data_IF_791442478748
#
_entry.id   IF_791442478748
#
_cell.length_a   1.000
_cell.length_b   1.000
_cell.length_c   1.000
_cell.angle_alpha   90.00
_cell.angle_beta   90.00
_cell.angle_gamma   90.00
#
_symmetry.space_group_name_H-M   'P 1'
#
loop_
_entity.id
_entity.type
_entity.pdbx_description
1 polymer ?
#
# COMPACT_ATOMS: atom_id res chain seq x y z
N UNK A 1 -44.01 -49.09 -1.16
CA UNK A 1 -43.71 -49.62 0.64
C UNK A 1 -42.72 -49.61 1.25
N UNK A 2 -42.54 -48.83 2.11
CA UNK A 2 -41.32 -49.07 3.37
C UNK A 2 -40.27 -49.09 3.24
N UNK A 3 -39.45 -48.05 3.41
CA UNK A 3 -38.55 -47.60 4.78
C UNK A 3 -37.76 -48.77 5.04
N UNK A 4 -36.11 -48.37 4.66
CA UNK A 4 -35.30 -48.30 6.18
C UNK A 4 -34.24 -47.97 6.24
N UNK A 5 -33.50 -46.89 7.37
CA UNK A 5 -31.99 -46.50 7.66
C UNK A 5 -31.11 -47.65 8.24
N UNK A 6 -29.55 -47.83 8.04
CA UNK A 6 -28.95 -47.97 9.32
C UNK A 6 -27.33 -47.63 8.78
N UNK A 7 -26.65 -46.67 9.61
CA UNK A 7 -25.55 -46.77 9.83
C UNK A 7 -24.13 -47.42 10.27
N UNK A 8 -23.05 -47.30 9.57
CA UNK A 8 -22.06 -47.90 10.20
C UNK A 8 -20.89 -46.98 10.65
N UNK A 9 -20.56 -46.79 11.61
CA UNK A 9 -19.46 -46.58 12.29
C UNK A 9 -18.30 -46.95 12.23
N UNK A 10 -16.94 -47.57 12.15
CA UNK A 10 -16.28 -48.21 12.86
C UNK A 10 -14.73 -47.50 12.99
N UNK A 11 -14.56 -47.30 14.45
CA UNK A 11 -13.07 -46.53 14.87
C UNK A 11 -11.79 -47.23 14.48
N UNK A 12 -10.94 -46.07 14.45
CA UNK A 12 -9.40 -46.73 14.20
C UNK A 12 -8.64 -47.97 15.29
N UNK A 13 -8.11 -48.36 15.54
CA UNK A 13 -6.59 -48.64 16.16
C UNK A 13 -4.93 -48.56 15.72
N UNK A 14 -4.61 -48.30 15.81
CA UNK A 14 -2.99 -48.38 16.51
C UNK A 14 -2.30 -49.01 15.93
N UNK A 15 -0.87 -49.04 15.04
CA UNK A 15 0.65 -48.94 15.75
C UNK A 15 1.52 -48.66 15.01
N UNK A 16 2.30 -47.99 15.73
CA UNK A 16 3.37 -47.01 15.42
C UNK A 16 4.48 -48.16 15.61
N UNK A 17 5.58 -48.39 13.93
CA UNK A 17 7.03 -48.99 13.78
C UNK A 17 7.35 -49.33 12.57
N UNK A 18 7.79 -48.10 11.63
CA UNK A 18 8.83 -48.17 10.67
C UNK A 18 9.36 -46.58 10.35
N UNK A 19 9.80 -46.30 11.06
CA UNK A 19 11.51 -45.53 10.81
C UNK A 19 11.83 -45.74 9.60
N UNK A 20 12.22 -44.90 8.78
CA UNK A 20 13.18 -45.25 7.57
C UNK A 20 12.13 -45.48 6.17
N UNK A 21 11.46 -44.55 5.76
CA UNK A 21 11.51 -44.16 4.39
C UNK A 21 10.90 -42.86 3.80
N UNK A 22 11.03 -41.83 4.56
CA UNK A 22 10.77 -40.12 3.96
C UNK A 22 11.04 -39.45 3.95
N UNK A 23 12.07 -39.52 2.62
CA UNK A 23 12.96 -38.16 2.19
C UNK A 23 12.77 -38.31 0.28
N UNK A 24 11.65 -39.06 -0.05
CA UNK A 24 11.12 -38.41 -1.45
C UNK A 24 9.40 -38.35 -0.92
N UNK A 25 9.30 -36.85 -0.95
CA UNK A 25 7.84 -36.30 -1.34
C UNK A 25 7.60 -34.84 -1.14
N UNK A 26 8.85 -34.17 -1.61
CA UNK A 26 8.90 -32.77 -1.66
C UNK A 26 8.13 -32.42 -2.45
N UNK A 27 8.26 -32.69 -3.91
CA UNK A 27 7.44 -32.69 -5.19
C UNK A 27 6.07 -33.41 -4.99
N UNK A 28 6.00 -34.30 -3.97
CA UNK A 28 4.44 -34.79 -4.47
C UNK A 28 3.85 -33.88 -3.06
N UNK A 29 4.25 -33.21 -2.42
CA UNK A 29 3.45 -32.35 -1.28
C UNK A 29 3.34 -30.68 -1.98
N UNK A 30 3.95 -30.57 -3.07
CA UNK A 30 3.95 -29.61 -3.97
C UNK A 30 3.29 -29.76 -4.93
N UNK A 31 2.59 -30.83 -5.23
CA UNK A 31 2.20 -31.14 -6.31
C UNK A 31 0.19 -31.27 -5.47
N UNK A 32 0.41 -31.68 -4.55
CA UNK A 32 -0.72 -31.77 -4.11
C UNK A 32 -1.38 -30.30 -3.52
N UNK A 33 -0.78 -29.45 -2.73
CA UNK A 33 -1.33 -27.91 -2.33
C UNK A 33 -1.44 -27.11 -3.91
N UNK A 34 -1.06 -27.67 -5.01
CA UNK A 34 -1.32 -27.02 -6.55
C UNK A 34 -2.66 -27.82 -6.69
N UNK A 35 -3.10 -28.67 -6.24
CA UNK A 35 -4.08 -29.10 -6.64
C UNK A 35 -5.65 -29.54 -5.55
N UNK A 36 -5.31 -28.96 -4.39
CA UNK A 36 -6.70 -28.42 -3.63
C UNK A 36 -7.10 -27.62 -4.38
N UNK A 37 -8.25 -27.59 -5.02
CA UNK A 37 -8.66 -25.93 -5.52
C UNK A 37 -8.96 -24.90 -4.36
N UNK A 38 -8.01 -24.47 -4.70
CA UNK A 38 -8.51 -22.93 -3.77
C UNK A 38 -9.62 -22.43 -5.27
N UNK A 39 -11.11 -21.74 -5.07
CA UNK A 39 -11.59 -21.30 -5.90
C UNK A 39 -10.98 -20.26 -6.23
N UNK A 40 -10.40 -20.19 -7.60
CA UNK A 40 -9.68 -19.31 -8.30
C UNK A 40 -10.30 -17.26 -8.04
N UNK A 41 -10.25 -17.03 -6.69
CA UNK A 41 -11.49 -15.87 -6.51
C UNK A 41 -11.05 -14.77 -7.53
N UNK A 42 -12.08 -14.55 -7.92
CA UNK A 42 -12.54 -13.59 -8.84
C UNK A 42 -11.42 -11.94 -8.64
N UNK A 43 -11.23 -10.88 -9.72
CA UNK A 43 -10.63 -10.02 -9.18
C UNK A 43 -11.39 -9.04 -8.49
N UNK A 44 -12.28 -9.06 -7.68
CA UNK A 44 -13.78 -8.74 -6.88
C UNK A 44 -13.26 -9.30 -5.51
N UNK A 45 -12.65 -10.63 -5.75
CA UNK A 45 -12.95 -11.17 -4.52
C UNK A 45 -11.56 -10.93 -3.45
N UNK A 46 -10.60 -10.81 -4.73
CA UNK A 46 -9.19 -10.07 -4.03
C UNK A 46 -9.06 -8.23 -3.59
N UNK A 47 -10.24 -8.35 -4.45
CA UNK A 47 -9.93 -6.43 -4.39
C UNK A 47 -11.65 -6.36 -4.15
N UNK A 48 -12.39 -6.44 -3.41
CA UNK A 48 -13.66 -5.94 -2.93
C UNK A 48 -14.35 -4.69 -2.69
N UNK A 49 -14.64 -4.71 -4.27
CA UNK A 49 -15.24 -2.91 -4.96
C UNK A 49 -17.03 -2.94 -4.17
N UNK A 50 -17.26 -2.62 -3.20
CA UNK A 50 -18.02 -2.05 -2.11
C UNK A 50 -17.88 -1.36 -1.26
N UNK A 51 -18.36 -1.94 0.23
CA UNK A 51 -18.09 -0.78 1.15
C UNK A 51 -17.09 -0.47 2.03
N UNK A 52 -17.12 0.30 2.21
CA UNK A 52 -15.89 0.68 2.91
C UNK A 52 -14.88 0.54 3.55
N UNK A 53 -13.77 -0.18 4.09
CA UNK A 53 -13.01 -0.94 4.52
C UNK A 53 -12.61 -0.11 6.15
N UNK A 54 -13.04 0.53 7.15
CA UNK A 54 -12.34 0.91 8.12
C UNK A 54 -11.29 0.39 8.59
N UNK A 55 -10.97 -0.75 8.40
CA UNK A 55 -9.56 -0.99 8.79
C UNK A 55 -8.54 -1.44 7.57
N UNK A 56 -8.72 -1.22 5.99
CA UNK A 56 -7.77 -0.88 5.25
C UNK A 56 -6.63 -0.55 5.47
N UNK A 57 -5.53 0.11 6.35
CA UNK A 57 -4.43 -0.09 6.71
C UNK A 57 -4.21 -0.62 8.03
N UNK A 58 -5.19 -1.51 8.24
CA UNK A 58 -4.61 -2.61 9.71
C UNK A 58 -4.29 -1.58 11.10
N UNK A 59 -5.03 -0.46 11.48
CA UNK A 59 -4.31 0.75 12.06
C UNK A 59 -5.63 0.67 13.37
N UNK A 60 -6.90 0.00 12.67
CA UNK A 60 -7.65 0.52 13.19
C UNK A 60 -8.16 0.20 15.21
N UNK A 61 -8.36 0.90 15.95
CA UNK A 61 -8.31 0.91 17.14
C UNK A 61 -8.47 -0.02 17.81
N UNK A 62 -9.65 -0.99 17.16
CA UNK A 62 -10.25 -2.10 17.70
C UNK A 62 -8.82 -3.07 17.18
N UNK A 63 -8.34 -3.05 16.40
CA UNK A 63 -7.37 -4.14 15.91
C UNK A 63 -5.78 -4.14 16.30
N UNK A 64 -5.92 -3.01 17.05
CA UNK A 64 -4.66 -2.91 17.51
C UNK A 64 -4.65 -2.98 18.89
N UNK A 65 -5.70 -3.32 19.80
CA UNK A 65 -5.30 -3.89 21.36
C UNK A 65 -5.39 -5.36 20.81
N UNK A 66 -4.43 -5.65 22.31
CA UNK A 66 -4.78 -7.06 22.61
C UNK A 66 -5.38 -7.87 23.45
N UNK A 67 -6.26 -8.48 22.42
CA UNK A 67 -8.21 -9.01 22.65
C UNK A 67 -7.91 -10.06 24.17
N UNK A 68 -7.01 -10.70 24.51
CA UNK A 68 -6.79 -11.18 25.78
C UNK A 68 -6.86 -10.30 27.27
N UNK A 69 -5.74 -9.55 26.73
CA UNK A 69 -5.73 -8.00 28.41
C UNK A 69 -6.98 -7.30 27.99
N UNK A 70 -7.17 -7.16 27.02
CA UNK A 70 -8.39 -6.20 26.60
C UNK A 70 -9.93 -6.86 27.25
N UNK A 71 -10.13 -8.62 27.15
CA UNK A 71 -11.12 -9.25 28.01
C UNK A 71 -11.14 -9.26 29.24
N UNK A 72 -9.71 -9.03 29.86
CA UNK A 72 -9.58 -8.84 31.20
C UNK A 72 -9.56 -7.87 32.06
N UNK A 73 -9.41 -6.79 31.27
CA UNK A 73 -9.85 -5.38 31.65
C UNK A 73 -11.45 -4.74 32.28
N UNK A 74 -10.87 -4.20 33.49
CA UNK A 74 -11.97 -3.05 33.80
C UNK A 74 -12.56 -2.73 32.78
N UNK A 75 -13.69 -2.00 32.78
CA UNK A 75 -14.46 -0.96 31.85
C UNK A 75 -13.58 0.65 31.77
N UNK A 76 -13.07 0.99 32.94
CA UNK A 76 -12.45 2.18 32.42
C UNK A 76 -10.77 1.91 31.94
N UNK A 77 -10.20 0.78 32.37
CA UNK A 77 -8.99 0.28 31.53
C UNK A 77 -9.08 0.21 30.19
N UNK A 78 -10.37 -0.51 29.70
CA UNK A 78 -10.70 -0.78 28.34
C UNK A 78 -10.77 0.50 27.86
N UNK A 79 -11.48 1.79 28.15
CA UNK A 79 -11.76 2.79 27.90
C UNK A 79 -10.54 3.57 27.72
N UNK A 80 -9.45 3.61 28.70
CA UNK A 80 -8.18 4.21 28.48
C UNK A 80 -7.65 3.48 27.28
N UNK A 81 -7.62 2.40 27.29
CA UNK A 81 -6.56 1.10 26.16
C UNK A 81 -7.26 2.07 24.63
N UNK A 82 -8.51 2.07 24.57
CA UNK A 82 -9.26 2.58 23.12
C UNK A 82 -8.40 4.21 22.97
N UNK A 83 -8.08 4.95 23.77
CA UNK A 83 -8.17 6.00 24.02
C UNK A 83 -6.54 6.25 23.66
N UNK A 84 -5.73 5.04 23.86
CA UNK A 84 -4.49 5.30 24.13
C UNK A 84 -4.01 4.75 22.41
N UNK A 85 -4.68 3.81 21.74
CA UNK A 85 -4.52 3.24 20.60
C UNK A 85 -4.95 4.05 19.52
N UNK A 86 -5.94 5.24 19.85
CA UNK A 86 -6.73 6.13 18.80
C UNK A 86 -5.60 7.55 18.27
N UNK A 87 -5.55 7.31 16.90
CA UNK A 87 -5.13 8.12 16.08
C UNK A 87 -5.75 9.83 16.73
N UNK A 88 -5.16 10.68 17.04
CA UNK A 88 -5.27 11.42 17.35
C UNK A 88 -5.17 13.12 16.22
N UNK A 89 -4.26 13.12 15.76
CA UNK A 89 -4.08 13.51 14.44
C UNK A 89 -4.32 13.44 12.85
N UNK A 90 -4.13 14.33 12.50
CA UNK A 90 -4.54 13.96 10.69
C UNK A 90 -3.62 14.29 9.74
N UNK A 91 -3.10 13.27 9.05
CA UNK A 91 -2.16 13.30 8.23
C UNK A 91 -2.52 14.45 6.72
N UNK A 92 -1.78 15.24 6.43
CA UNK A 92 -2.53 15.89 4.94
C UNK A 92 -1.14 15.92 4.25
N UNK A 93 -1.24 14.36 3.11
CA UNK A 93 -0.01 14.09 2.35
C UNK A 93 -0.33 14.88 0.98
N UNK A 94 0.20 15.85 1.02
CA UNK A 94 0.86 16.24 -0.78
C UNK A 94 1.06 15.36 -2.12
N UNK A 95 0.66 14.84 -2.60
CA UNK A 95 1.10 14.08 -4.06
C UNK A 95 1.69 15.41 -5.11
N UNK A 96 2.77 15.74 -5.40
CA UNK A 96 3.85 16.30 -6.49
C UNK A 96 4.00 15.29 -7.61
N UNK A 97 3.58 15.16 -8.75
CA UNK A 97 4.04 14.81 -10.05
C UNK A 97 5.54 15.84 -10.31
N UNK A 98 6.29 14.87 -10.64
CA UNK A 98 7.39 15.61 -11.13
C UNK A 98 7.29 16.52 -12.46
N UNK A 99 8.18 17.82 -12.91
CA UNK A 99 7.98 18.46 -13.76
C UNK A 99 8.48 18.22 -14.94
N UNK A 100 7.89 18.85 -16.28
CA UNK A 100 8.26 18.48 -17.68
C UNK A 100 9.64 17.83 -17.48
N UNK A 101 10.17 16.85 -18.07
CA UNK A 101 11.44 16.27 -18.65
C UNK A 101 11.74 15.59 -19.66
N UNK A 102 12.77 15.22 -20.46
CA UNK A 102 13.29 15.29 -22.11
C UNK A 102 13.12 13.50 -22.15
N UNK A 103 11.92 13.09 -22.34
CA UNK A 103 11.60 11.60 -23.04
C UNK A 103 12.76 10.77 -23.14
N UNK A 104 13.50 11.48 -24.47
CA UNK A 104 14.25 10.73 -25.49
C UNK A 104 16.11 10.77 -24.79
N UNK A 105 16.32 11.13 -23.75
CA UNK A 105 17.42 11.62 -22.80
C UNK A 105 18.02 10.31 -22.25
N UNK A 106 18.94 9.52 -21.54
CA UNK A 106 19.52 9.23 -21.35
C UNK A 106 19.12 9.40 -19.67
N UNK A 107 19.46 10.79 -19.63
CA UNK A 107 19.75 11.19 -18.14
C UNK A 107 18.14 11.66 -17.53
N UNK A 108 17.38 11.67 -18.64
CA UNK A 108 15.10 12.07 -17.85
C UNK A 108 15.51 13.16 -17.53
N UNK A 109 15.78 14.37 -17.43
CA UNK A 109 16.07 15.42 -16.51
C UNK A 109 15.05 15.89 -16.86
N UNK A 110 14.71 17.28 -16.34
CA UNK A 110 13.80 18.42 -16.68
C UNK A 110 14.14 18.90 -17.79
N UNK A 111 12.77 19.59 -18.15
CA UNK A 111 13.35 20.32 -19.74
C UNK A 111 13.69 21.74 -18.75
N UNK A 112 13.78 22.83 -19.46
CA UNK A 112 13.89 24.17 -19.14
C UNK A 112 12.06 24.67 -18.29
N UNK A 113 11.14 24.17 -19.17
CA UNK A 113 9.91 24.47 -18.69
C UNK A 113 9.44 23.93 -17.52
N UNK A 114 9.99 22.46 -17.33
CA UNK A 114 9.49 21.54 -16.40
C UNK A 114 10.49 22.46 -15.11
N UNK A 115 11.53 23.17 -15.25
CA UNK A 115 12.44 23.34 -14.02
C UNK A 115 11.08 24.75 -13.15
N UNK A 116 10.71 25.32 -14.75
CA UNK A 116 10.14 26.97 -14.19
C UNK A 116 8.87 25.88 -13.51
N UNK A 117 8.20 25.13 -13.69
CA UNK A 117 7.04 24.34 -13.19
C UNK A 117 7.39 24.22 -11.56
N UNK A 118 8.52 23.27 -11.52
CA UNK A 118 8.66 23.00 -10.16
C UNK A 118 9.33 24.70 -9.21
N UNK A 119 10.10 25.64 -10.11
CA UNK A 119 10.48 26.63 -9.08
C UNK A 119 8.97 27.41 -8.72
N UNK A 120 7.67 27.77 -9.61
CA UNK A 120 6.60 28.11 -9.62
C UNK A 120 5.93 27.30 -8.19
N UNK A 121 5.88 25.45 -8.40
CA UNK A 121 5.56 25.34 -7.42
C UNK A 121 5.59 25.73 -6.17
N UNK A 122 7.28 25.67 -6.00
CA UNK A 122 7.86 25.52 -4.81
C UNK A 122 7.66 26.99 -4.32
N UNK A 123 7.76 28.04 -5.07
CA UNK A 123 6.77 29.34 -4.51
C UNK A 123 5.72 29.23 -4.20
N UNK A 124 4.35 28.69 -4.46
CA UNK A 124 3.14 29.01 -3.93
C UNK A 124 3.47 27.30 -3.19
N UNK A 125 4.10 26.80 -2.92
CA UNK A 125 4.11 26.35 -1.13
C UNK A 125 4.69 26.88 -0.17
N UNK A 126 5.77 27.62 -0.36
CA UNK A 126 6.20 28.69 0.46
C UNK A 126 5.56 29.52 0.55
N UNK A 127 4.01 30.12 -0.63
CA UNK A 127 3.25 31.22 0.12
C UNK A 127 2.03 30.51 0.83
N UNK A 128 2.24 29.77 0.70
CA UNK A 128 0.96 29.19 1.13
C UNK A 128 -0.33 29.15 2.77
N UNK A 129 1.39 29.77 3.44
CA UNK A 129 1.15 30.04 4.93
C UNK A 129 0.76 28.76 6.00
N UNK A 130 1.08 27.47 5.08
CA UNK A 130 0.98 26.15 4.92
C UNK A 130 2.57 25.51 6.41
N UNK A 131 2.55 24.88 7.31
CA UNK A 131 4.01 24.47 7.71
C UNK A 131 3.90 23.07 7.52
N UNK A 132 5.10 23.13 6.56
CA UNK A 132 5.41 21.27 5.91
C UNK A 132 6.65 20.58 6.94
N UNK A 133 6.01 19.76 6.88
CA UNK A 133 6.91 18.64 8.11
C UNK A 133 7.98 17.95 7.18
N UNK A 134 7.79 17.54 6.10
CA UNK A 134 8.87 16.84 5.47
C UNK A 134 8.56 16.58 3.80
N UNK A 135 9.39 16.21 3.01
CA UNK A 135 9.56 16.02 1.90
C UNK A 135 10.09 14.85 1.50
N UNK A 136 9.36 13.73 0.85
CA UNK A 136 9.97 12.58 0.27
C UNK A 136 10.27 12.46 -1.24
N UNK A 137 10.92 12.00 -1.81
CA UNK A 137 11.41 12.22 -3.19
C UNK A 137 11.84 11.30 -4.23
N UNK A 138 11.36 10.91 -4.79
CA UNK A 138 11.59 9.23 -5.31
C UNK A 138 13.01 9.62 -5.97
N UNK A 139 13.85 8.60 -6.52
CA UNK A 139 15.45 8.57 -6.33
C UNK A 139 15.48 8.85 -8.04
N UNK A 140 14.37 8.33 -8.68
CA UNK A 140 14.79 8.95 -10.14
C UNK A 140 14.98 10.22 -10.65
N UNK A 141 15.83 10.91 -11.87
CA UNK A 141 16.71 12.42 -11.65
C UNK A 141 15.40 13.36 -11.60
N UNK A 142 13.81 13.34 -12.82
CA UNK A 142 13.28 14.31 -12.78
C UNK A 142 12.48 14.21 -11.88
N UNK A 143 11.92 13.32 -10.56
CA UNK A 143 11.54 13.49 -9.53
C UNK A 143 12.80 14.22 -8.69
N UNK A 144 13.61 13.97 -8.45
CA UNK A 144 15.05 14.38 -7.72
C UNK A 144 15.27 16.32 -8.03
N UNK A 145 15.42 16.00 -9.26
CA UNK A 145 16.06 17.78 -9.87
C UNK A 145 14.41 18.31 -9.32
N UNK A 146 13.04 18.06 -9.86
CA UNK A 146 11.62 18.71 -9.42
C UNK A 146 12.10 19.17 -7.87
N UNK A 147 12.50 18.51 -6.95
CA UNK A 147 12.06 18.33 -5.25
C UNK A 147 13.23 19.42 -4.86
N UNK A 148 14.66 19.19 -5.54
CA UNK A 148 15.71 19.88 -5.39
C UNK A 148 14.94 21.37 -5.98
N UNK A 149 14.55 21.91 -6.38
CA UNK A 149 14.48 23.36 -7.18
C UNK A 149 12.53 23.56 -5.92
N UNK A 150 11.73 22.68 -5.46
CA UNK A 150 11.24 22.96 -4.73
C UNK A 150 12.22 23.47 -2.93
N UNK A 151 12.71 22.53 -3.01
CA UNK A 151 13.57 22.91 -1.34
C UNK A 151 14.21 24.17 -1.50
N UNK A 152 14.56 24.79 -2.70
CA UNK A 152 15.12 26.16 -3.14
C UNK A 152 14.39 27.24 -2.19
N UNK A 153 13.25 26.82 -2.18
CA UNK A 153 11.84 27.99 -1.91
C UNK A 153 11.75 27.34 -0.32
N UNK A 154 12.01 25.92 0.15
CA UNK A 154 11.82 25.88 1.78
C UNK A 154 13.05 24.91 1.99
N UNK A 155 14.06 25.51 2.39
CA UNK A 155 15.54 24.74 2.64
C UNK A 155 15.62 24.33 3.79
N UNK A 156 14.44 24.58 5.05
CA UNK A 156 14.71 24.09 6.10
C UNK A 156 13.54 22.39 6.59
N UNK A 157 12.79 22.42 5.45
CA UNK A 157 12.03 21.56 5.43
C UNK A 157 12.92 19.89 5.20
N UNK A 158 12.63 19.52 6.26
CA UNK A 158 13.48 17.33 6.37
C UNK A 158 12.80 16.84 4.88
N UNK A 159 14.18 16.25 4.64
CA UNK A 159 14.01 15.74 3.15
C UNK A 159 14.51 14.34 3.06
N UNK A 160 14.02 13.24 2.26
CA UNK A 160 14.23 11.87 2.06
C UNK A 160 14.04 11.18 0.95
N UNK A 161 14.81 10.67 0.24
CA UNK A 161 14.53 9.96 -0.79
C UNK A 161 13.67 8.33 -0.66
N UNK A 162 13.44 7.54 -1.45
CA UNK A 162 12.62 6.85 -1.52
C UNK A 162 12.42 6.22 -2.66
N UNK A 163 12.81 4.67 -2.97
CA UNK A 163 13.43 4.04 -4.08
C UNK A 163 11.79 3.30 -4.52
N UNK A 164 10.85 3.03 -3.17
CA UNK A 164 9.51 2.44 -3.30
C UNK A 164 8.70 3.34 -4.20
N UNK A 165 9.01 4.80 -4.09
CA UNK A 165 7.67 5.59 -5.05
C UNK A 165 8.91 5.97 -6.34
N UNK A 166 9.80 5.21 -6.73
CA UNK A 166 9.79 5.42 -8.74
C UNK A 166 8.78 4.92 -8.81
N UNK A 167 8.58 5.14 -10.76
CA UNK A 167 7.84 4.91 -11.58
C UNK A 167 7.80 3.39 -11.65
N UNK A 168 6.61 3.02 -12.25
CA UNK A 168 6.35 1.45 -12.80
C UNK A 168 5.25 0.90 -13.08
N UNK A 169 4.93 0.14 -13.68
CA UNK A 169 3.67 -0.42 -13.93
C UNK A 169 2.96 -1.05 -12.82
N UNK A 170 1.96 -0.50 -12.26
CA UNK A 170 1.13 -1.17 -11.13
C UNK A 170 0.19 -1.96 -11.13
N UNK A 171 -0.52 -2.14 -12.14
CA UNK A 171 -1.64 -3.07 -12.94
C UNK A 171 -1.86 -2.69 -14.24
N UNK A 172 -2.14 -3.55 -14.99
CA UNK A 172 -2.34 -3.66 -16.37
C UNK A 172 -3.93 -2.77 -16.40
N UNK A 173 -4.10 -2.12 -17.56
CA UNK A 173 -5.54 -1.06 -17.84
C UNK A 173 -6.25 -1.82 -18.31
N UNK A 174 -7.96 -1.13 -17.32
CA UNK A 174 -8.56 -1.84 -17.80
C UNK A 174 -9.64 -0.49 -18.30
N UNK A 175 -10.25 -0.43 -19.61
CA UNK A 175 -9.93 -1.36 -20.69
C UNK A 175 -8.08 -1.09 -20.84
N UNK A 176 -7.93 -2.57 -21.95
CA UNK A 176 -6.34 -2.67 -22.06
C UNK A 176 -6.28 -1.27 -23.53
N UNK A 177 -5.19 -0.66 -23.62
CA UNK A 177 -4.61 -0.12 -24.39
C UNK A 177 -3.36 -0.47 -24.84
N UNK A 178 -3.41 -0.10 -26.74
CA UNK A 178 -2.53 -0.42 -27.65
C UNK A 178 -0.78 0.12 -27.24
N UNK A 179 -0.67 1.19 -27.05
CA UNK A 179 0.32 1.44 -26.91
C UNK A 179 1.37 1.49 -26.01
N UNK A 180 0.74 0.93 -24.33
CA UNK A 180 1.57 0.37 -23.53
C UNK A 180 0.78 -1.09 -23.02
N UNK A 181 1.95 -1.96 -23.18
CA UNK A 181 2.14 -3.23 -23.04
C UNK A 181 2.91 -3.96 -22.23
N UNK A 182 3.51 -3.04 -21.28
CA UNK A 182 4.69 -3.93 -20.30
C UNK A 182 4.56 -5.46 -20.03
N UNK A 183 5.61 -5.99 -19.53
CA UNK A 183 5.20 -7.55 -19.31
C UNK A 183 5.13 -7.90 -18.48
N UNK A 184 4.36 -9.17 -17.95
CA UNK A 184 3.47 -9.44 -17.02
C UNK A 184 4.32 -10.07 -15.88
N UNK A 185 5.64 -10.13 -15.99
CA UNK A 185 6.29 -10.11 -15.08
C UNK A 185 6.91 -9.01 -14.46
N UNK A 186 6.11 -7.67 -14.84
CA UNK A 186 7.21 -6.61 -14.50
C UNK A 186 6.35 -6.22 -13.53
N UNK A 187 4.73 -6.11 -14.09
CA UNK A 187 3.38 -5.68 -13.43
C UNK A 187 3.52 -6.19 -12.04
N UNK A 188 3.93 -7.76 -11.75
CA UNK A 188 4.09 -8.64 -10.75
C UNK A 188 5.04 -8.14 -9.92
N UNK A 189 6.16 -6.80 -10.35
CA UNK A 189 7.29 -7.24 -9.21
C UNK A 189 7.10 -5.45 -8.95
N UNK A 190 6.80 -4.92 -10.02
CA UNK A 190 6.51 -3.45 -9.52
C UNK A 190 5.20 -3.02 -8.83
N UNK A 191 4.09 -4.11 -9.24
CA UNK A 191 3.06 -3.87 -8.48
C UNK A 191 3.14 -3.98 -6.82
N UNK A 192 4.15 -4.97 -6.69
CA UNK A 192 4.11 -5.20 -5.10
C UNK A 192 5.42 -4.50 -4.31
N UNK A 193 5.86 -3.80 -5.40
CA UNK A 193 6.96 -2.61 -4.55
C UNK A 193 6.09 -1.18 -4.70
N UNK A 194 5.37 -0.95 -5.37
CA UNK A 194 4.25 0.48 -5.25
C UNK A 194 3.22 0.04 -4.13
N UNK A 195 2.62 -1.22 -4.05
CA UNK A 195 1.72 -1.49 -2.47
C UNK A 195 2.62 -1.43 -1.74
N UNK A 196 3.79 -1.69 -1.29
CA UNK A 196 5.12 -1.77 -0.35
C UNK A 196 4.63 -0.17 -0.16
N UNK A 197 4.70 0.88 -1.07
CA UNK A 197 5.25 2.00 -0.83
C UNK A 197 3.29 2.76 -0.17
N UNK A 198 2.45 2.17 -0.68
CA UNK A 198 1.64 2.40 -0.63
C UNK A 198 1.28 2.01 1.42
N UNK A 199 1.27 0.69 1.59
CA UNK A 199 0.76 0.65 2.83
C UNK A 199 2.12 1.30 4.07
N UNK A 200 3.40 1.78 3.16
CA UNK A 200 4.75 2.17 4.17
C UNK A 200 4.33 3.92 4.32
N UNK A 201 3.56 4.56 3.24
CA UNK A 201 3.40 6.11 3.43
C UNK A 201 1.73 6.78 3.46
N UNK A 202 0.90 5.65 3.07
CA UNK A 202 -0.14 6.41 3.12
C UNK A 202 -1.02 5.50 4.32
N UNK A 203 -1.83 6.05 5.31
CA UNK A 203 -2.13 4.99 6.10
C UNK A 203 -2.27 6.29 7.52
N UNK A 204 -3.23 5.78 8.35
CA UNK A 204 -3.71 6.70 9.28
C UNK A 204 -2.75 7.53 10.17
N UNK A 205 -2.67 8.58 11.03
CA UNK A 205 -1.58 8.86 11.71
C UNK A 205 -1.29 7.85 13.02
N UNK A 206 0.09 7.91 13.70
CA UNK A 206 0.22 6.67 14.95
C UNK A 206 -0.78 7.42 16.08
N UNK A 207 -1.19 6.59 17.14
CA UNK A 207 -1.29 6.99 18.08
C UNK A 207 -0.57 8.02 18.59
N UNK A 208 1.22 8.21 18.78
CA UNK A 208 2.02 8.82 19.21
C UNK A 208 2.12 10.38 18.26
N UNK A 209 1.62 10.22 17.32
CA UNK A 209 1.59 11.89 16.73
C UNK A 209 0.20 12.50 17.41
N UNK A 210 0.48 13.68 17.70
CA UNK A 210 -0.18 14.56 18.47
C UNK A 210 -0.60 15.45 17.64
N UNK A 211 -0.29 16.15 16.74
CA UNK A 211 -0.52 17.20 15.94
C UNK A 211 -0.35 16.84 14.57
N UNK A 212 -1.20 17.80 13.77
CA UNK A 212 -1.29 17.21 12.52
C UNK A 212 -0.03 17.75 11.52
N UNK A 213 0.32 16.93 10.63
CA UNK A 213 1.26 17.14 9.74
C UNK A 213 0.81 17.52 7.91
N UNK A 214 1.53 18.05 7.55
CA UNK A 214 1.52 18.37 6.00
C UNK A 214 2.93 17.61 5.49
N UNK A 215 2.68 16.47 5.22
CA UNK A 215 3.87 15.41 3.93
C UNK A 215 3.77 15.46 2.82
N UNK A 216 5.02 16.06 1.83
CA UNK A 216 5.16 16.37 0.17
C UNK A 216 5.93 14.80 0.07
N UNK A 217 5.18 14.73 -1.19
CA UNK A 217 5.99 13.52 -1.74
C UNK A 217 5.94 13.75 -3.43
N UNK A 218 7.44 14.03 -3.89
CA UNK A 218 7.54 13.99 -5.12
C UNK A 218 7.70 13.04 -6.28
N UNK A 219 6.99 12.21 -6.44
CA UNK A 219 6.68 11.34 -7.37
C UNK A 219 6.49 11.20 -9.00
N UNK A 220 5.53 9.99 -9.72
CA UNK A 220 5.29 10.47 -10.52
C UNK A 220 3.57 10.04 -10.81
N UNK A 221 3.12 10.11 -11.95
CA UNK A 221 1.51 10.28 -12.63
C UNK A 221 1.36 8.69 -12.24
N UNK A 222 0.44 8.12 -13.02
CA UNK A 222 -0.19 6.91 -13.23
C UNK A 222 0.25 5.64 -13.16
N UNK A 223 1.49 5.24 -12.85
CA UNK A 223 2.24 4.52 -12.90
C UNK A 223 3.39 4.81 -11.10
N UNK A 224 2.87 5.06 -10.20
CA UNK A 224 3.37 5.29 -8.96
C UNK A 224 2.66 5.34 -7.89
N UNK A 225 2.76 5.79 -6.46
CA UNK A 225 2.08 5.91 -5.65
C UNK A 225 0.61 6.17 -5.36
N UNK A 226 0.30 7.64 -6.45
CA UNK A 226 -1.15 8.15 -7.08
C UNK A 226 -1.69 7.11 -7.66
N UNK A 227 -1.62 5.87 -7.95
CA UNK A 227 -2.60 5.21 -8.56
C UNK A 227 -2.92 4.28 -7.91
N UNK A 228 -2.14 3.69 -6.90
CA UNK A 228 -2.53 2.94 -6.10
C UNK A 228 -3.38 3.23 -4.83
N UNK A 229 -3.07 4.90 -5.04
CA UNK A 229 -4.41 5.69 -4.22
C UNK A 229 -5.78 6.44 -4.91
N UNK A 230 -5.51 6.30 -6.15
CA UNK A 230 -6.84 6.06 -6.89
C UNK A 230 -7.27 4.68 -7.26
N UNK A 231 -6.63 3.41 -7.03
CA UNK A 231 -7.22 2.11 -7.26
C UNK A 231 -8.01 1.85 -5.56
N UNK A 232 -7.36 2.38 -4.56
CA UNK A 232 -7.92 2.03 -3.01
C UNK A 232 -9.10 2.89 -2.94
N UNK A 233 -9.34 4.23 -3.51
CA UNK A 233 -10.07 5.20 -3.69
C UNK A 233 -11.06 5.50 -4.35
N UNK A 234 -11.17 4.56 -6.09
CA UNK A 234 -11.87 4.53 -6.81
C UNK A 234 -13.38 3.81 -6.28
N UNK A 235 -13.56 3.34 -5.83
CA UNK A 235 -14.78 2.42 -5.55
C UNK A 235 -15.39 2.83 -4.36
N UNK A 236 -15.05 3.82 -3.31
CA UNK A 236 -15.98 3.93 -2.80
C UNK A 236 -15.83 5.96 -2.87
N UNK A 237 -16.98 6.55 -2.24
CA UNK A 237 -16.72 7.82 -2.94
C UNK A 237 -16.10 8.89 -1.26
N UNK A 238 -14.99 9.39 -1.98
CA UNK A 238 -14.39 10.47 -0.84
C UNK A 238 -15.33 10.83 -0.51
N UNK A 239 -16.05 11.50 0.72
CA UNK A 239 -16.39 12.46 1.52
C UNK A 239 -15.40 13.14 1.80
N UNK A 240 -15.13 14.00 0.98
CA UNK A 240 -14.24 15.28 1.83
C UNK A 240 -15.24 15.87 2.70
#
# INVERSE_FOLDING_TARGET
MVLLRNAFKVAACVSGCALAAKLQDDVALRKVHALTGGEQKNFDEHFPRGKWDDNWDFRSPEFLLNTKKYSEASDEEKKKMKEDVKSKATRNIILIRHGQYHLDSDTKNLTPLGREQAALLGKRLAESGMKFDSLVMSTMARATETAEIILEHMPSLKRSTCSLIEEGPPYPPVPAVDHWKPQYSEFFAEGARIESAFRRHIHRAPPSQKEDSFEIFVCHANDGLPSMISVVGMDVPFRV
#
